data_IF_828986554370
#
_entry.id   IF_828986554370
#
_cell.length_a   1.000
_cell.length_b   1.000
_cell.length_c   1.000
_cell.angle_alpha   90.00
_cell.angle_beta   90.00
_cell.angle_gamma   90.00
#
_symmetry.space_group_name_H-M   'P 1'
#
loop_
_entity.id
_entity.type
_entity.pdbx_description
1 polymer ?
#
# COMPACT_ATOMS: atom_id res chain seq x y z
N UNK A 1 -20.98 22.56 23.39
CA UNK A 1 -19.95 21.98 21.89
C UNK A 1 -19.20 20.97 22.64
N UNK A 2 -19.26 19.94 22.70
CA UNK A 2 -18.27 18.50 22.78
C UNK A 2 -16.88 19.18 21.68
N UNK A 3 -15.54 19.34 22.93
CA UNK A 3 -14.24 19.16 22.03
C UNK A 3 -13.79 18.01 21.96
N UNK A 4 -13.54 17.92 20.72
CA UNK A 4 -12.60 16.59 20.27
C UNK A 4 -11.23 16.48 20.57
N UNK A 5 -10.83 15.67 21.21
CA UNK A 5 -9.05 15.85 21.14
C UNK A 5 -8.63 14.95 20.50
N UNK A 6 -7.63 15.44 19.92
CA UNK A 6 -6.82 14.97 19.29
C UNK A 6 -5.53 14.26 19.93
N UNK A 7 -4.77 13.04 19.32
CA UNK A 7 -5.20 12.60 18.14
C UNK A 7 -6.09 11.83 18.43
N UNK A 8 -7.58 11.52 17.66
CA UNK A 8 -8.87 11.41 17.51
C UNK A 8 -8.82 9.91 17.22
N UNK A 9 -9.16 8.64 17.82
CA UNK A 9 -9.40 7.75 17.34
C UNK A 9 -10.97 6.59 17.29
N UNK A 10 -11.09 6.39 16.38
CA UNK A 10 -12.41 5.54 16.15
C UNK A 10 -12.27 4.53 15.37
N UNK A 11 -13.68 3.50 15.94
CA UNK A 11 -14.10 2.89 14.96
C UNK A 11 -14.99 2.57 14.35
N UNK A 12 -15.44 1.64 13.21
CA UNK A 12 -16.95 1.47 12.90
C UNK A 12 -17.07 0.07 12.12
N UNK A 13 -18.30 -0.52 12.67
CA UNK A 13 -18.51 -1.75 12.64
C UNK A 13 -20.12 -1.59 12.37
N UNK A 14 -20.63 -1.94 10.70
CA UNK A 14 -21.61 -1.89 10.65
C UNK A 14 -21.67 -2.38 8.68
N UNK A 15 -23.05 -2.16 8.58
CA UNK A 15 -23.73 -2.65 6.93
C UNK A 15 -22.71 -1.54 6.17
N UNK A 16 -22.86 -2.03 5.08
CA UNK A 16 -22.15 -1.12 3.77
C UNK A 16 -22.62 -1.71 2.74
N UNK A 17 -23.15 -0.52 1.84
CA UNK A 17 -23.24 -0.47 0.20
C UNK A 17 -22.63 -0.14 -0.49
N UNK A 18 -22.35 -0.69 -1.65
CA UNK A 18 -21.43 -0.50 -2.69
C UNK A 18 -22.26 -1.25 -4.49
N UNK A 19 -22.31 -0.08 -5.01
CA UNK A 19 -22.56 -0.55 -6.49
C UNK A 19 -21.69 -1.38 -7.81
N UNK A 20 -21.38 -1.84 -7.02
CA UNK A 20 -20.46 -3.12 -7.49
C UNK A 20 -21.26 -4.34 -8.19
N UNK A 21 -20.77 -4.81 -9.14
CA UNK A 21 -21.32 -6.02 -10.39
C UNK A 21 -21.09 -7.02 -8.67
N UNK A 22 -22.04 -7.58 -8.65
CA UNK A 22 -22.63 -8.76 -7.58
C UNK A 22 -21.47 -9.96 -8.52
N UNK A 23 -20.88 -10.57 -7.66
CA UNK A 23 -20.25 -12.19 -7.73
C UNK A 23 -20.08 -12.52 -6.65
N UNK A 24 -19.38 -13.92 -6.79
CA UNK A 24 -18.66 -14.98 -5.81
C UNK A 24 -17.62 -13.78 -5.11
N UNK A 25 -18.41 -13.98 -3.40
CA UNK A 25 -17.35 -13.29 -2.61
C UNK A 25 -17.67 -11.74 -2.62
N UNK A 26 -18.98 -11.17 -3.64
CA UNK A 26 -18.57 -9.47 -3.78
C UNK A 26 -19.65 -9.25 -4.03
N UNK A 27 -20.47 -8.73 -2.75
CA UNK A 27 -22.07 -8.41 -2.72
C UNK A 27 -21.73 -6.84 -2.41
N UNK A 28 -23.39 -5.93 -2.40
CA UNK A 28 -23.70 -4.97 -3.12
C UNK A 28 -23.86 -4.34 -1.27
N UNK A 29 -23.97 -5.59 -0.04
CA UNK A 29 -24.26 -5.14 1.22
C UNK A 29 -23.28 -6.16 1.68
N UNK A 30 -22.53 -5.47 2.85
CA UNK A 30 -21.62 -6.03 3.52
C UNK A 30 -21.12 -5.68 4.31
N UNK A 31 -20.76 -6.25 5.51
CA UNK A 31 -20.06 -5.57 6.75
C UNK A 31 -18.89 -5.02 6.49
N UNK A 32 -18.65 -3.94 6.79
CA UNK A 32 -16.90 -3.26 7.11
C UNK A 32 -16.87 -2.77 8.69
N UNK A 33 -15.11 -3.22 8.83
CA UNK A 33 -14.81 -3.21 9.81
C UNK A 33 -14.12 -1.81 9.61
N UNK A 34 -13.91 -0.64 9.69
CA UNK A 34 -13.12 0.89 9.68
C UNK A 34 -12.21 0.69 11.29
N UNK A 35 -11.30 1.29 11.40
CA UNK A 35 -10.46 2.41 12.22
C UNK A 35 -9.89 2.88 11.60
N UNK A 36 -9.66 4.32 11.94
CA UNK A 36 -9.22 5.94 12.14
C UNK A 36 -8.40 6.41 12.72
N UNK A 37 -7.55 7.10 12.63
CA UNK A 37 -6.69 7.87 13.15
C UNK A 37 -6.88 9.23 12.62
N UNK A 38 -7.36 10.53 13.38
CA UNK A 38 -7.18 11.62 13.18
C UNK A 38 -6.67 12.31 13.60
N UNK A 39 -5.72 13.37 13.06
CA UNK A 39 -5.36 14.57 13.76
C UNK A 39 -4.20 14.51 14.39
N UNK A 40 -3.15 13.51 14.02
CA UNK A 40 -1.54 13.39 13.65
C UNK A 40 -1.18 12.65 12.66
N UNK A 41 0.27 12.92 12.65
CA UNK A 41 1.25 12.89 11.36
C UNK A 41 1.99 12.00 11.88
N UNK A 42 1.86 11.18 12.79
CA UNK A 42 3.07 10.40 13.54
C UNK A 42 2.73 8.81 13.37
N UNK A 43 3.79 8.49 12.81
CA UNK A 43 3.82 6.50 12.05
C UNK A 43 3.63 6.09 13.26
N UNK A 44 3.61 5.81 14.65
CA UNK A 44 3.47 5.49 15.66
C UNK A 44 2.02 4.71 15.24
N UNK A 45 1.14 5.50 14.81
CA UNK A 45 -0.33 5.09 14.34
C UNK A 45 -0.66 4.01 13.37
N UNK A 46 0.53 4.26 12.52
CA UNK A 46 0.32 3.08 11.28
C UNK A 46 1.16 2.01 11.90
N UNK A 47 1.81 1.81 12.88
CA UNK A 47 2.41 0.72 13.66
C UNK A 47 1.01 -0.11 14.51
N UNK A 48 0.61 1.15 15.38
CA UNK A 48 -0.38 0.41 15.71
C UNK A 48 -1.86 -0.01 15.15
N UNK A 49 -1.67 0.58 13.71
CA UNK A 49 -3.07 -0.07 12.67
C UNK A 49 -2.43 -1.51 12.72
N UNK A 50 -1.41 -1.72 12.38
CA UNK A 50 -0.42 -3.00 11.87
C UNK A 50 -0.57 -4.13 13.08
N UNK A 51 -0.76 -3.68 14.11
CA UNK A 51 -0.59 -4.36 15.47
C UNK A 51 -2.12 -4.83 15.85
N UNK A 52 -2.92 -4.01 15.66
CA UNK A 52 -4.28 -4.38 15.37
C UNK A 52 -5.17 -5.57 14.35
N UNK A 53 -4.76 -4.98 13.00
CA UNK A 53 -4.80 -6.19 12.25
C UNK A 53 -3.60 -7.31 12.38
N UNK A 54 -2.84 -7.39 13.15
CA UNK A 54 -2.23 -8.91 13.41
C UNK A 54 -3.26 -9.59 14.84
N UNK A 55 -3.54 -8.63 15.38
CA UNK A 55 -4.19 -9.08 16.51
C UNK A 55 -5.62 -9.74 16.11
N UNK A 56 -5.89 -9.01 15.53
CA UNK A 56 -7.49 -9.54 14.95
C UNK A 56 -7.55 -10.87 14.40
N UNK A 57 -6.55 -11.01 13.59
CA UNK A 57 -6.19 -12.34 12.64
C UNK A 57 -5.82 -13.60 13.15
N UNK A 58 -4.71 -13.35 14.39
CA UNK A 58 -4.64 -14.17 15.23
C UNK A 58 -5.89 -14.62 16.25
N UNK A 59 -6.58 -13.54 16.62
CA UNK A 59 -8.15 -14.51 17.49
C UNK A 59 -8.71 -14.93 16.49
N UNK A 60 -8.58 -14.44 15.28
CA UNK A 60 -9.44 -15.06 13.96
C UNK A 60 -9.12 -16.78 13.18
N UNK A 61 -7.75 -16.69 14.03
CA UNK A 61 -6.52 -17.81 13.03
C UNK A 61 -6.93 -18.33 11.94
N UNK A 62 -6.46 -17.23 11.48
CA UNK A 62 -6.25 -16.94 10.21
C UNK A 62 -4.49 -16.55 9.85
N UNK A 63 -3.92 -17.12 9.19
CA UNK A 63 -2.15 -16.97 9.24
C UNK A 63 -2.79 -15.77 8.10
N UNK A 64 -2.14 -14.98 8.01
CA UNK A 64 -1.65 -13.85 6.86
C UNK A 64 -0.56 -13.22 6.45
N UNK A 65 0.10 -12.42 5.91
CA UNK A 65 1.26 -11.83 5.40
C UNK A 65 0.64 -10.21 5.26
N UNK A 66 1.59 -9.11 6.21
CA UNK A 66 0.92 -7.96 5.80
C UNK A 66 1.53 -7.71 5.23
N UNK A 67 1.09 -6.84 4.17
CA UNK A 67 1.81 -5.72 3.00
C UNK A 67 1.57 -4.76 3.09
N UNK A 68 2.93 -3.92 2.77
CA UNK A 68 3.27 -2.64 3.10
C UNK A 68 3.70 -2.07 2.15
N UNK A 69 3.28 -0.82 1.45
CA UNK A 69 3.95 0.14 0.64
C UNK A 69 3.84 1.65 1.47
N UNK A 70 4.48 2.44 0.64
CA UNK A 70 4.12 4.34 0.78
C UNK A 70 3.97 4.73 -0.67
N UNK A 71 3.02 5.43 -0.51
CA UNK A 71 2.20 5.95 -1.86
C UNK A 71 3.32 6.68 -2.61
N UNK A 72 4.43 7.58 -2.01
CA UNK A 72 5.69 8.68 -2.38
C UNK A 72 6.54 7.51 -2.93
N UNK A 73 6.38 6.33 -2.63
CA UNK A 73 7.12 5.11 -3.22
C UNK A 73 6.97 5.07 -5.20
N UNK A 74 5.72 4.46 -5.13
CA UNK A 74 5.01 4.67 -6.58
C UNK A 74 4.79 5.67 -7.31
N UNK A 75 4.64 7.13 -6.79
CA UNK A 75 4.62 8.32 -7.50
C UNK A 75 6.26 8.88 -7.44
N UNK A 76 7.29 8.31 -7.02
CA UNK A 76 8.42 8.47 -7.78
C UNK A 76 9.19 7.69 -8.51
N UNK A 77 8.43 6.73 -9.11
CA UNK A 77 8.24 6.39 -10.71
C UNK A 77 8.41 7.12 -12.01
N UNK A 78 7.31 8.17 -11.40
CA UNK A 78 6.61 8.69 -12.48
C UNK A 78 7.46 10.38 -12.64
N UNK A 79 7.37 10.35 -11.21
CA UNK A 79 8.47 11.80 -11.02
C UNK A 79 10.12 11.34 -11.83
N UNK A 80 10.59 10.07 -11.78
CA UNK A 80 12.13 10.06 -11.81
C UNK A 80 12.11 10.01 -13.37
N UNK A 81 10.90 9.79 -14.17
CA UNK A 81 10.71 9.72 -15.73
C UNK A 81 10.48 10.87 -15.98
N UNK A 82 10.23 11.84 -15.19
CA UNK A 82 9.72 13.48 -15.28
C UNK A 82 7.98 13.24 -16.02
N UNK A 83 7.75 12.01 -15.63
CA UNK A 83 6.13 12.40 -16.18
C UNK A 83 4.97 12.09 -15.44
N UNK A 84 5.17 12.70 -14.63
CA UNK A 84 3.92 13.16 -13.24
C UNK A 84 2.49 12.44 -13.58
N UNK A 85 2.18 13.33 -14.77
CA UNK A 85 0.80 12.47 -15.43
C UNK A 85 0.22 11.26 -15.62
N UNK A 86 1.66 10.39 -15.56
CA UNK A 86 1.30 8.77 -15.62
C UNK A 86 1.68 8.02 -14.76
N UNK A 87 1.85 8.74 -13.19
CA UNK A 87 1.31 7.89 -11.97
C UNK A 87 0.26 6.76 -11.64
N UNK A 88 -1.13 7.52 -12.10
CA UNK A 88 -1.93 6.45 -11.96
C UNK A 88 -1.93 5.40 -13.16
N UNK A 89 -1.71 5.61 -14.43
CA UNK A 89 -1.53 4.68 -15.49
C UNK A 89 -0.34 3.78 -15.17
N UNK A 90 1.38 4.26 -14.55
CA UNK A 90 2.07 3.25 -14.01
C UNK A 90 0.95 2.16 -12.99
N UNK A 91 0.98 3.03 -11.80
CA UNK A 91 0.42 2.32 -10.66
C UNK A 91 -0.77 1.08 -11.16
N UNK A 92 -1.37 1.63 -12.14
CA UNK A 92 -2.66 0.44 -12.54
C UNK A 92 -1.98 -0.73 -13.22
N UNK A 93 -0.73 -0.11 -14.25
CA UNK A 93 -0.47 -1.76 -14.52
C UNK A 93 0.54 -2.44 -13.79
N UNK A 94 1.37 -1.46 -12.62
CA UNK A 94 2.04 -2.51 -11.54
C UNK A 94 1.27 -3.36 -10.51
N UNK A 95 -0.14 -2.86 -10.57
CA UNK A 95 -1.29 -3.71 -9.69
C UNK A 95 -1.56 -4.93 -10.53
N UNK A 96 -0.97 -5.09 -11.76
CA UNK A 96 -1.66 -6.41 -12.37
C UNK A 96 -0.19 -7.35 -12.30
N UNK A 97 0.68 -7.01 -11.68
CA UNK A 97 1.87 -8.04 -11.61
C UNK A 97 1.55 -8.94 -10.52
N UNK A 98 0.73 -9.36 -10.00
CA UNK A 98 -0.17 -10.29 -8.70
C UNK A 98 -1.01 -11.03 -9.55
N UNK A 99 -1.26 -11.04 -11.03
CA UNK A 99 -2.23 -11.78 -11.60
C UNK A 99 -1.94 -12.15 -13.02
N UNK A 100 -0.88 -11.43 -13.48
CA UNK A 100 -0.25 -11.35 -15.11
C UNK A 100 1.07 -11.24 -15.13
N UNK A 101 1.48 -12.01 -16.17
CA UNK A 101 3.03 -11.80 -16.38
C UNK A 101 4.07 -10.47 -16.58
N UNK A 102 5.18 -10.59 -16.10
CA UNK A 102 5.66 -9.71 -16.57
C UNK A 102 5.74 -8.89 -17.44
N UNK A 103 6.11 -9.38 -18.75
CA UNK A 103 5.61 -9.37 -19.87
C UNK A 103 4.64 -8.42 -20.14
N UNK A 104 3.13 -9.05 -19.78
CA UNK A 104 2.05 -8.22 -20.59
C UNK A 104 2.50 -6.97 -19.83
N UNK A 105 2.83 -6.84 -18.40
CA UNK A 105 2.50 -5.85 -17.62
C UNK A 105 4.03 -4.60 -18.72
N UNK A 106 4.86 -5.48 -19.23
CA UNK A 106 5.63 -4.05 -19.35
C UNK A 106 4.93 -3.76 -21.07
N UNK A 107 4.10 -4.88 -21.69
CA UNK A 107 3.35 -4.17 -22.66
C UNK A 107 2.42 -3.25 -22.51
N UNK A 108 1.36 -3.25 -21.13
CA UNK A 108 0.82 -2.25 -20.73
C UNK A 108 1.55 -0.72 -20.35
N UNK A 109 2.78 -1.23 -19.74
CA UNK A 109 3.47 0.08 -19.71
C UNK A 109 3.78 0.99 -20.54
N UNK A 110 4.48 -0.11 -22.21
CA UNK A 110 4.75 0.82 -22.98
C UNK A 110 3.45 1.39 -23.71
N UNK A 111 2.26 1.16 -23.71
CA UNK A 111 0.98 1.39 -24.16
C UNK A 111 0.10 2.48 -23.71
N UNK A 112 1.06 3.06 -22.12
CA UNK A 112 0.56 4.42 -21.73
C UNK A 112 1.31 5.29 -21.69
N UNK A 113 2.50 5.06 -22.25
CA UNK A 113 3.57 6.15 -23.41
C UNK A 113 4.56 6.04 -22.84
N UNK A 114 5.00 4.60 -22.28
CA UNK A 114 6.91 4.70 -21.87
C UNK A 114 7.75 4.02 -23.11
N UNK A 115 8.90 4.47 -22.91
CA UNK A 115 9.72 3.28 -23.99
C UNK A 115 10.02 2.21 -23.26
N UNK A 116 10.18 1.29 -23.79
CA UNK A 116 11.21 0.19 -23.68
C UNK A 116 11.78 0.12 -22.51
N UNK A 117 12.56 0.63 -21.96
CA UNK A 117 13.77 0.92 -21.62
C UNK A 117 13.39 1.85 -20.38
N UNK A 118 12.62 2.37 -20.15
CA UNK A 118 11.81 2.78 -19.13
C UNK A 118 10.93 1.63 -18.57
N UNK A 119 10.08 1.20 -18.95
CA UNK A 119 9.25 -0.18 -18.40
C UNK A 119 10.11 -0.78 -18.00
N UNK A 120 11.33 -1.43 -18.93
CA UNK A 120 12.11 -2.87 -17.96
C UNK A 120 13.25 -2.10 -16.96
N UNK A 121 13.07 -0.67 -16.70
CA UNK A 121 13.60 -0.37 -14.97
C UNK A 121 13.14 0.07 -14.23
N UNK A 122 11.62 0.14 -14.52
CA UNK A 122 10.38 0.26 -13.60
C UNK A 122 10.56 -1.21 -13.05
N UNK A 123 10.62 -2.12 -14.02
CA UNK A 123 9.66 -3.46 -13.44
C UNK A 123 11.08 -4.17 -12.35
N UNK A 124 12.58 -3.81 -12.95
CA UNK A 124 13.92 -4.30 -12.41
C UNK A 124 13.50 -3.57 -11.36
N UNK A 125 13.41 -2.63 -10.73
CA UNK A 125 13.18 -2.18 -9.40
C UNK A 125 12.05 -2.48 -8.90
N UNK A 126 10.80 -3.00 -9.26
CA UNK A 126 10.06 -4.06 -8.44
C UNK A 126 10.32 -5.04 -8.29
N UNK A 127 11.05 -5.56 -9.02
CA UNK A 127 11.39 -6.85 -8.22
C UNK A 127 12.30 -7.37 -7.67
N UNK A 128 13.69 -6.46 -7.45
CA UNK A 128 14.32 -6.25 -6.33
C UNK A 128 13.77 -6.86 -4.64
N UNK A 129 12.41 -5.84 -4.34
CA UNK A 129 11.75 -5.93 -3.55
C UNK A 129 12.37 -5.63 -1.92
N UNK A 130 13.76 -4.87 -2.07
CA UNK A 130 14.60 -4.46 -1.13
C UNK A 130 13.92 -2.76 -0.63
N UNK A 131 13.57 -2.71 0.52
CA UNK A 131 12.99 -1.27 0.78
C UNK A 131 14.20 -0.24 0.71
N UNK A 132 15.30 -0.95 0.82
CA UNK A 132 16.65 0.74 0.53
C UNK A 132 17.29 0.26 -0.40
N UNK A 133 16.61 -0.27 -1.68
CA UNK A 133 17.35 0.00 -2.94
C UNK A 133 16.19 1.02 -3.56
N UNK A 134 15.13 1.48 -2.77
CA UNK A 134 14.33 2.83 -3.50
C UNK A 134 14.96 4.03 -3.27
N UNK A 135 16.10 4.51 -3.56
CA UNK A 135 16.40 5.66 -2.91
C UNK A 135 16.57 6.14 -4.54
N UNK A 136 15.88 6.00 -5.45
CA UNK A 136 16.32 6.68 -6.75
C UNK A 136 15.55 8.26 -7.32
N UNK A 137 14.76 8.42 -6.44
CA UNK A 137 14.09 10.07 -6.06
C UNK A 137 13.89 10.05 -4.99
N UNK A 138 13.51 11.80 -5.07
CA UNK A 138 13.72 11.98 -3.17
C UNK A 138 12.18 11.98 -2.72
N UNK A 139 11.23 11.71 -3.17
CA UNK A 139 9.83 11.24 -2.73
C UNK A 139 10.22 9.93 -2.04
N UNK A 140 10.63 8.81 -3.31
CA UNK A 140 11.29 7.74 -2.52
C UNK A 140 11.84 7.96 -1.49
N UNK A 141 12.78 8.54 -1.50
CA UNK A 141 13.95 8.25 -0.27
C UNK A 141 13.07 8.23 1.15
N UNK A 142 11.87 9.77 0.82
CA UNK A 142 11.16 9.79 1.95
C UNK A 142 10.33 8.67 2.29
N UNK A 143 9.60 8.17 1.43
CA UNK A 143 8.66 7.04 1.55
C UNK A 143 9.46 5.75 2.30
N UNK A 144 11.11 5.63 1.99
CA UNK A 144 11.92 4.19 2.44
C UNK A 144 12.00 4.80 4.25
N UNK A 145 12.26 6.13 4.08
CA UNK A 145 12.40 6.55 5.64
C UNK A 145 11.23 6.03 6.54
N UNK A 146 9.84 6.57 6.20
CA UNK A 146 8.81 6.50 6.50
C UNK A 146 8.66 4.86 7.31
N UNK A 147 8.80 4.05 5.79
CA UNK A 147 8.53 2.74 6.06
C UNK A 147 9.51 2.05 7.08
N UNK A 148 10.37 2.12 6.81
CA UNK A 148 11.81 1.69 8.18
C UNK A 148 11.43 1.97 9.52
N UNK A 149 11.08 3.52 9.77
CA UNK A 149 10.25 4.09 10.87
C UNK A 149 9.62 2.83 11.56
N UNK A 150 7.91 2.50 10.66
CA UNK A 150 7.47 1.80 10.90
C UNK A 150 7.74 0.68 11.19
N UNK A 151 8.53 -0.17 10.20
CA UNK A 151 9.11 -1.74 10.44
C UNK A 151 10.33 -1.39 12.02
N UNK A 152 10.52 -0.40 12.28
CA UNK A 152 11.51 -0.13 13.33
C UNK A 152 10.20 -0.33 14.70
N UNK A 153 9.44 0.66 14.45
CA UNK A 153 8.55 0.17 15.60
C UNK A 153 8.00 -0.96 15.93
N UNK A 154 7.77 -1.52 14.78
CA UNK A 154 7.10 -2.99 14.81
C UNK A 154 7.91 -4.51 15.40
N UNK A 155 9.13 -4.27 15.06
CA UNK A 155 10.04 -4.70 15.43
C UNK A 155 10.12 -5.59 16.96
N UNK A 156 9.44 -4.70 17.58
CA UNK A 156 9.52 -5.15 19.53
C UNK A 156 7.92 -5.32 19.61
N UNK A 157 6.76 -5.33 18.46
CA UNK A 157 5.41 -5.73 19.04
C UNK A 157 5.37 -7.05 19.12
N UNK A 158 6.23 -7.85 18.75
CA UNK A 158 5.87 -9.47 19.41
C UNK A 158 4.45 -10.06 18.56
N UNK A 159 4.40 -9.46 17.15
CA UNK A 159 3.70 -9.94 15.92
C UNK A 159 3.62 -11.28 15.42
N UNK A 160 2.39 -11.76 15.43
CA UNK A 160 2.74 -13.29 15.10
C UNK A 160 2.61 -13.76 13.47
N UNK A 161 1.96 -12.54 12.75
CA UNK A 161 2.18 -12.67 10.83
C UNK A 161 3.21 -11.76 11.10
N UNK A 162 4.07 -12.26 9.40
CA UNK A 162 4.53 -11.53 8.92
C UNK A 162 4.48 -10.05 8.40
N UNK A 163 5.26 -9.01 8.57
CA UNK A 163 4.66 -7.55 7.54
C UNK A 163 5.95 -7.31 6.77
N UNK A 164 5.57 -7.64 5.61
CA UNK A 164 6.42 -7.24 4.42
C UNK A 164 6.40 -5.53 4.00
N UNK A 165 7.59 -5.78 3.01
CA UNK A 165 7.69 -4.19 2.28
C UNK A 165 7.08 -5.27 0.75
N UNK A 166 6.15 -4.53 0.09
CA UNK A 166 5.44 -4.79 -1.45
C UNK A 166 5.44 -3.78 -2.15
N UNK A 167 6.20 -3.67 -3.19
CA UNK A 167 6.73 -2.53 -3.92
C UNK A 167 5.19 -2.06 -4.59
N UNK A 168 4.67 -3.21 -5.37
CA UNK A 168 3.41 -3.50 -6.22
C UNK A 168 2.52 -2.89 -5.29
N UNK A 169 2.01 -2.38 -3.97
CA UNK A 169 0.69 -2.79 -3.68
C UNK A 169 0.63 -1.19 -3.83
N UNK A 170 -0.50 -0.90 -4.49
CA UNK A 170 -1.22 0.28 -5.45
C UNK A 170 -2.71 0.01 -4.63
N UNK A 171 -2.98 0.34 -3.56
CA UNK A 171 -4.43 0.26 -2.64
C UNK A 171 -4.43 1.75 -2.45
N UNK A 172 -5.71 2.19 -2.48
CA UNK A 172 -6.30 4.00 -2.34
C UNK A 172 -5.93 4.51 -3.12
N UNK A 173 -5.78 4.68 -4.47
CA UNK A 173 -5.30 5.55 -5.44
C UNK A 173 -6.02 6.44 -6.09
#
# INVERSE_FOLDING_TARGET
QHQISFPFKRYQIQAVWRADRPQRGRYREFYQCDADVVGSGSLVFEAELMEMYDRVFKILRIPVKIQLNHRAILESFAMHLQRPDLFIPITTALDKLDKTSTDEVAQDLEKVGLTTSEASWILAQIQNKKLDDFHFHENSTKGVKDLQTVFDLLRHSGLNNEVIFEPTLARGL
#
